data_IF_357344486835
#
_entry.id   IF_357344486835
#
_cell.length_a   1.000
_cell.length_b   1.000
_cell.length_c   1.000
_cell.angle_alpha   90.00
_cell.angle_beta   90.00
_cell.angle_gamma   90.00
#
_symmetry.space_group_name_H-M   'P 1'
#
loop_
_entity.id
_entity.type
_entity.pdbx_description
1 polymer ?
#
# COMPACT_ATOMS: atom_id res chain seq x y z
N UNK A 1 15.23 -133.92 -22.40
CA UNK A 1 14.86 -132.83 -21.40
C UNK A 1 15.99 -132.10 -21.21
N UNK A 2 16.75 -132.42 -21.98
CA UNK A 2 17.98 -131.00 -22.39
C UNK A 2 17.60 -130.32 -22.91
N UNK A 3 17.29 -129.90 -24.08
CA UNK A 3 17.02 -128.75 -25.59
C UNK A 3 15.90 -128.43 -24.66
N UNK A 4 15.08 -128.89 -24.17
CA UNK A 4 13.47 -128.41 -23.94
C UNK A 4 14.09 -126.92 -22.80
N UNK A 5 15.02 -127.09 -21.70
CA UNK A 5 15.65 -126.57 -20.60
C UNK A 5 16.27 -125.49 -21.92
N UNK A 6 17.15 -125.73 -22.90
CA UNK A 6 18.09 -124.49 -23.71
C UNK A 6 16.93 -123.62 -24.42
N UNK A 7 16.02 -124.41 -24.60
CA UNK A 7 15.13 -123.52 -25.80
C UNK A 7 14.30 -122.57 -24.82
N UNK A 8 13.72 -123.26 -23.12
CA UNK A 8 12.96 -122.09 -22.72
C UNK A 8 14.37 -121.05 -21.79
N UNK A 9 15.31 -121.46 -21.70
CA UNK A 9 16.77 -120.15 -21.37
C UNK A 9 16.48 -119.29 -22.60
N UNK A 10 16.43 -119.76 -23.62
CA UNK A 10 17.13 -118.85 -24.55
C UNK A 10 15.70 -117.57 -24.59
N UNK A 11 14.11 -118.65 -24.52
CA UNK A 11 12.99 -117.57 -24.48
C UNK A 11 12.65 -116.70 -23.69
N UNK A 12 13.22 -117.24 -22.29
CA UNK A 12 13.22 -116.33 -21.06
C UNK A 12 14.05 -114.93 -21.52
N UNK A 13 15.42 -115.65 -22.01
CA UNK A 13 16.58 -114.32 -22.14
C UNK A 13 15.96 -112.98 -22.92
N UNK A 14 15.18 -113.69 -23.94
CA UNK A 14 14.73 -112.38 -25.27
C UNK A 14 13.66 -112.33 -24.86
N UNK A 15 12.76 -112.72 -23.63
CA UNK A 15 11.72 -111.46 -23.26
C UNK A 15 12.13 -110.67 -22.29
N UNK A 16 13.56 -111.28 -21.33
CA UNK A 16 13.87 -110.01 -20.60
C UNK A 16 14.24 -108.80 -21.57
N UNK A 17 15.19 -109.11 -22.53
CA UNK A 17 15.96 -108.26 -23.51
C UNK A 17 14.76 -107.28 -24.07
N UNK A 18 13.49 -107.79 -24.74
CA UNK A 18 12.17 -107.29 -25.20
C UNK A 18 11.42 -106.24 -24.04
N UNK A 19 11.24 -107.04 -22.61
CA UNK A 19 11.21 -105.90 -21.57
C UNK A 19 11.26 -105.02 -20.90
N UNK A 20 13.35 -105.01 -20.86
CA UNK A 20 13.81 -104.24 -20.51
C UNK A 20 14.28 -103.55 -21.46
N UNK A 21 13.91 -103.97 -22.83
CA UNK A 21 14.57 -102.66 -23.93
C UNK A 21 13.03 -101.58 -23.86
N UNK A 22 12.00 -102.33 -24.08
CA UNK A 22 10.45 -101.28 -24.23
C UNK A 22 11.02 -100.68 -22.68
N UNK A 23 10.88 -100.83 -21.69
CA UNK A 23 11.06 -99.78 -20.58
C UNK A 23 12.00 -99.05 -20.48
N UNK A 24 12.76 -98.74 -20.99
CA UNK A 24 14.35 -98.27 -21.52
C UNK A 24 13.72 -97.39 -22.49
N UNK A 25 13.35 -97.77 -24.03
CA UNK A 25 12.67 -96.69 -24.26
C UNK A 25 11.53 -95.97 -24.03
N UNK A 26 10.50 -96.37 -23.43
CA UNK A 26 9.63 -95.88 -22.21
C UNK A 26 10.22 -94.26 -21.34
N UNK A 27 11.44 -94.70 -20.67
CA UNK A 27 11.73 -94.14 -19.90
C UNK A 27 12.32 -92.50 -20.72
N UNK A 28 13.35 -93.00 -21.75
CA UNK A 28 14.31 -92.51 -22.64
C UNK A 28 12.93 -91.27 -23.06
N UNK A 29 12.09 -91.39 -23.79
CA UNK A 29 10.84 -90.74 -24.20
C UNK A 29 10.60 -89.84 -23.13
N UNK A 30 10.33 -90.23 -22.01
CA UNK A 30 9.60 -89.52 -20.79
C UNK A 30 10.88 -88.11 -20.04
N UNK A 31 12.30 -88.78 -20.31
CA UNK A 31 13.17 -88.10 -19.86
C UNK A 31 13.25 -86.52 -21.22
N UNK A 32 13.17 -87.10 -22.09
CA UNK A 32 13.32 -86.04 -23.19
C UNK A 32 12.16 -84.68 -22.85
N UNK A 33 11.11 -85.63 -23.07
CA UNK A 33 9.96 -84.78 -22.84
C UNK A 33 9.81 -83.96 -21.49
N UNK A 34 10.30 -84.29 -20.39
CA UNK A 34 10.72 -83.78 -18.96
C UNK A 34 11.67 -82.73 -19.13
N UNK A 35 12.45 -83.20 -20.28
CA UNK A 35 13.77 -81.81 -20.45
C UNK A 35 13.90 -80.62 -21.62
N UNK A 36 12.34 -80.99 -21.96
CA UNK A 36 11.91 -79.88 -23.14
C UNK A 36 10.81 -79.06 -22.37
N UNK A 37 10.51 -79.35 -21.75
CA UNK A 37 9.66 -78.77 -20.56
C UNK A 37 10.25 -78.20 -19.38
N UNK A 38 11.63 -78.50 -18.98
CA UNK A 38 12.11 -77.68 -17.88
C UNK A 38 12.70 -76.49 -18.72
N UNK A 39 13.27 -76.62 -20.22
CA UNK A 39 13.98 -75.53 -21.10
C UNK A 39 12.65 -74.66 -21.32
N UNK A 40 11.71 -74.93 -21.50
CA UNK A 40 10.40 -73.90 -21.72
C UNK A 40 10.18 -73.10 -20.47
N UNK A 41 10.34 -73.69 -19.28
CA UNK A 41 10.07 -73.10 -17.84
C UNK A 41 11.35 -72.33 -17.57
N UNK A 42 12.52 -72.61 -17.82
CA UNK A 42 13.62 -71.77 -18.11
C UNK A 42 13.65 -70.39 -18.56
N UNK A 43 13.22 -70.47 -20.35
CA UNK A 43 13.42 -69.41 -20.30
C UNK A 43 11.81 -68.13 -20.39
N UNK A 44 10.93 -68.99 -19.77
CA UNK A 44 10.01 -68.07 -18.94
C UNK A 44 10.33 -67.47 -17.83
N UNK A 45 10.82 -68.42 -16.91
CA UNK A 45 11.36 -67.58 -15.65
C UNK A 45 12.48 -66.37 -16.30
N UNK A 46 13.13 -66.93 -16.70
CA UNK A 46 14.49 -65.28 -17.39
C UNK A 46 13.56 -64.20 -17.88
N UNK A 47 12.31 -64.18 -18.96
CA UNK A 47 11.67 -63.32 -19.28
C UNK A 47 10.80 -62.80 -17.91
N UNK A 48 10.67 -63.42 -17.33
CA UNK A 48 9.78 -62.38 -16.07
C UNK A 48 10.79 -62.13 -14.92
N UNK A 49 12.11 -62.82 -15.02
CA UNK A 49 13.32 -61.95 -13.86
C UNK A 49 13.90 -60.37 -14.89
N UNK A 50 13.90 -60.64 -16.04
CA UNK A 50 13.53 -59.39 -16.81
C UNK A 50 13.23 -58.37 -16.52
N UNK A 51 11.39 -58.63 -16.59
CA UNK A 51 10.57 -57.95 -16.43
C UNK A 51 10.15 -56.93 -14.96
N UNK A 52 10.80 -57.91 -13.71
CA UNK A 52 11.45 -57.65 -12.55
C UNK A 52 12.11 -56.36 -12.43
N UNK A 53 13.18 -56.87 -12.91
CA UNK A 53 14.19 -56.27 -12.78
C UNK A 53 14.29 -54.45 -13.23
N UNK A 54 13.19 -54.67 -14.99
CA UNK A 54 12.28 -53.23 -15.35
C UNK A 54 11.87 -52.33 -14.20
N UNK A 55 10.87 -53.28 -13.47
CA UNK A 55 10.04 -52.55 -12.43
C UNK A 55 10.53 -52.16 -11.16
N UNK A 56 11.95 -52.75 -11.02
CA UNK A 56 12.86 -52.26 -9.74
C UNK A 56 13.26 -50.89 -10.09
N UNK A 57 13.89 -51.01 -11.69
CA UNK A 57 14.55 -49.99 -12.15
C UNK A 57 13.71 -48.78 -12.21
N UNK A 58 12.25 -48.59 -12.48
CA UNK A 58 11.58 -47.58 -12.79
C UNK A 58 11.18 -47.32 -11.16
N UNK A 59 10.83 -48.45 -10.46
CA UNK A 59 10.43 -47.97 -8.72
C UNK A 59 11.39 -46.98 -8.40
N UNK A 60 13.02 -47.46 -8.80
CA UNK A 60 14.17 -46.47 -7.73
C UNK A 60 14.10 -45.18 -8.68
N UNK A 61 14.07 -44.63 -9.75
CA UNK A 61 13.60 -43.93 -11.02
C UNK A 61 12.80 -42.79 -10.00
N UNK A 62 11.71 -43.15 -9.79
CA UNK A 62 10.22 -42.70 -9.58
C UNK A 62 10.62 -42.16 -8.06
N UNK A 63 11.23 -43.00 -6.91
CA UNK A 63 11.67 -42.46 -5.81
C UNK A 63 12.86 -41.18 -5.44
N UNK A 64 13.48 -41.42 -6.55
CA UNK A 64 14.53 -40.21 -6.56
C UNK A 64 13.87 -39.06 -6.73
N UNK A 65 12.85 -39.21 -7.95
CA UNK A 65 11.98 -38.17 -8.70
C UNK A 65 11.15 -37.42 -7.40
N UNK A 66 10.29 -38.45 -6.30
CA UNK A 66 9.75 -37.86 -5.20
C UNK A 66 10.75 -37.54 -4.57
N UNK A 67 12.05 -37.43 -3.76
CA UNK A 67 13.12 -36.55 -3.12
C UNK A 67 12.97 -35.63 -3.43
N UNK A 68 13.65 -35.50 -4.84
CA UNK A 68 13.68 -34.36 -5.80
C UNK A 68 12.70 -33.27 -5.03
N UNK A 69 11.41 -33.79 -5.47
CA UNK A 69 10.35 -32.91 -5.25
C UNK A 69 9.94 -32.44 -3.44
N UNK A 70 10.45 -33.10 -3.09
CA UNK A 70 10.09 -32.98 -1.73
C UNK A 70 11.26 -32.03 -1.35
N UNK A 71 12.39 -31.92 -1.56
CA UNK A 71 13.49 -30.98 -1.16
C UNK A 71 12.91 -29.67 -2.08
N UNK A 72 12.07 -29.72 -3.26
CA UNK A 72 11.98 -28.59 -3.92
C UNK A 72 10.57 -27.16 -2.69
N UNK A 73 9.75 -28.44 -2.77
CA UNK A 73 8.51 -27.98 -1.78
C UNK A 73 9.09 -27.25 -0.09
N UNK A 74 9.74 -28.49 0.50
CA UNK A 74 10.72 -27.81 1.35
C UNK A 74 11.48 -26.26 1.51
N UNK A 75 12.15 -25.81 0.30
CA UNK A 75 13.24 -25.07 -0.20
C UNK A 75 11.88 -23.84 -0.60
N UNK A 76 10.96 -24.29 -1.05
CA UNK A 76 9.56 -23.06 -1.46
C UNK A 76 8.62 -22.78 -0.40
N UNK A 77 8.42 -23.67 0.80
CA UNK A 77 7.88 -23.19 2.31
C UNK A 77 8.68 -21.98 3.01
N UNK A 78 10.30 -22.62 2.90
CA UNK A 78 11.02 -22.06 3.85
C UNK A 78 11.29 -20.44 3.35
N UNK A 79 11.14 -20.54 1.59
CA UNK A 79 11.31 -18.88 0.85
C UNK A 79 10.16 -18.18 1.30
N UNK A 80 8.87 -19.01 1.21
CA UNK A 80 7.62 -18.18 1.50
C UNK A 80 7.09 -17.87 3.23
N UNK A 81 8.15 -18.46 3.44
CA UNK A 81 8.10 -18.47 5.31
C UNK A 81 8.79 -16.76 5.44
N UNK A 82 10.15 -16.76 4.77
CA UNK A 82 10.95 -15.70 5.03
C UNK A 82 10.06 -14.08 3.91
N UNK A 83 9.27 -14.54 3.42
CA UNK A 83 8.51 -13.73 2.70
C UNK A 83 7.84 -12.47 3.69
N UNK A 84 6.59 -13.82 4.08
CA UNK A 84 5.84 -13.57 4.97
C UNK A 84 6.60 -12.74 5.86
N UNK A 85 7.36 -13.28 6.99
CA UNK A 85 7.85 -12.34 7.97
C UNK A 85 8.38 -11.09 7.63
N UNK A 86 9.01 -10.72 5.91
CA UNK A 86 9.78 -9.84 5.83
C UNK A 86 8.50 -9.03 5.60
N UNK A 87 7.22 -9.32 5.06
CA UNK A 87 6.07 -8.02 4.97
C UNK A 87 5.35 -7.99 6.26
N UNK A 88 5.55 -8.91 7.26
CA UNK A 88 5.33 -8.35 8.54
C UNK A 88 5.56 -7.61 8.88
N UNK A 89 6.69 -7.77 9.15
CA UNK A 89 7.86 -6.64 9.38
C UNK A 89 8.20 -5.09 9.43
N UNK A 90 7.82 -5.06 7.46
CA UNK A 90 7.75 -3.46 7.03
C UNK A 90 5.96 -3.16 7.01
N UNK A 91 4.92 -4.07 7.46
CA UNK A 91 3.69 -3.56 7.98
C UNK A 91 4.13 -2.90 9.31
N UNK A 92 4.40 -3.54 10.18
CA UNK A 92 4.76 -2.88 11.52
C UNK A 92 5.53 -1.70 11.37
N UNK A 93 6.78 -1.10 11.14
CA UNK A 93 7.20 -0.45 10.84
C UNK A 93 6.06 0.51 10.22
N UNK A 94 5.63 0.09 9.12
CA UNK A 94 4.96 1.26 8.31
C UNK A 94 3.61 1.91 8.97
N UNK A 95 3.12 0.86 9.99
CA UNK A 95 2.20 1.48 10.99
C UNK A 95 2.67 2.11 12.50
N UNK A 96 3.92 2.26 12.79
CA UNK A 96 4.70 2.70 13.07
C UNK A 96 4.96 4.03 12.91
N UNK A 97 5.35 4.23 11.80
CA UNK A 97 5.29 5.66 10.40
C UNK A 97 4.34 6.41 10.65
N UNK A 98 3.41 5.66 10.57
CA UNK A 98 1.97 6.22 10.08
C UNK A 98 1.44 7.17 10.74
N UNK A 99 1.59 6.32 12.56
CA UNK A 99 1.34 6.62 13.80
C UNK A 99 2.25 7.80 14.58
N UNK A 100 3.13 7.66 13.77
CA UNK A 100 4.29 9.03 14.08
C UNK A 100 3.98 10.28 13.51
N UNK A 101 3.19 9.95 11.92
CA UNK A 101 2.75 11.21 11.25
C UNK A 101 1.80 11.67 11.75
N UNK A 102 0.32 10.53 11.92
CA UNK A 102 -1.23 10.87 12.57
C UNK A 102 -0.84 11.98 14.17
N UNK A 103 0.43 11.35 14.94
CA UNK A 103 0.48 12.46 15.87
C UNK A 103 1.28 13.38 15.79
N UNK A 104 2.35 13.90 14.57
CA UNK A 104 2.54 15.06 13.84
C UNK A 104 1.51 15.86 13.87
N UNK A 105 0.67 15.26 12.92
CA UNK A 105 -0.41 16.05 12.05
C UNK A 105 -1.37 16.20 13.65
N UNK A 106 -1.81 15.65 14.41
CA UNK A 106 -2.85 15.95 15.36
C UNK A 106 -1.62 17.59 16.23
N UNK A 107 -0.17 17.22 16.32
CA UNK A 107 -0.09 18.29 16.65
C UNK A 107 0.17 19.57 16.54
N UNK A 108 0.25 19.33 14.93
CA UNK A 108 0.06 20.48 14.14
C UNK A 108 -1.11 21.33 14.14
N UNK A 109 -2.17 20.17 13.98
CA UNK A 109 -3.52 21.07 14.14
C UNK A 109 -4.14 21.87 15.55
N UNK A 110 -3.49 20.87 16.51
CA UNK A 110 -3.43 21.49 17.80
C UNK A 110 -2.54 22.77 17.91
N UNK A 111 -1.55 22.71 17.46
CA UNK A 111 -0.81 24.01 16.89
C UNK A 111 -1.54 25.17 16.21
N UNK A 112 -2.19 24.82 15.09
CA UNK A 112 -3.52 25.59 14.35
C UNK A 112 -4.40 25.93 14.74
N UNK A 113 -5.37 25.00 15.78
CA UNK A 113 -6.21 25.81 16.39
C UNK A 113 -6.02 26.54 17.34
N UNK A 114 -4.70 26.60 18.12
CA UNK A 114 -4.12 27.17 18.82
C UNK A 114 -3.51 28.30 18.13
N UNK A 115 -2.63 28.81 17.29
CA UNK A 115 -2.66 29.65 15.92
C UNK A 115 -4.21 30.64 16.00
N UNK A 116 -4.57 30.90 17.04
CA UNK A 116 -5.62 32.33 16.86
C UNK A 116 -4.95 33.00 15.97
N UNK A 117 -5.78 33.87 15.12
CA UNK A 117 -5.33 34.75 13.46
C UNK A 117 -4.34 36.03 15.10
N UNK A 118 -3.23 35.47 15.66
CA UNK A 118 -2.11 36.52 16.74
C UNK A 118 -1.82 37.49 15.44
N UNK A 119 -2.52 38.38 14.97
CA UNK A 119 -2.18 39.53 14.15
C UNK A 119 -0.67 39.33 13.88
N UNK A 120 -0.02 39.04 13.05
CA UNK A 120 0.77 39.28 12.31
C UNK A 120 0.85 40.92 12.19
N UNK A 121 0.52 41.77 12.68
CA UNK A 121 0.86 43.23 12.60
C UNK A 121 1.92 43.44 11.96
N UNK A 122 1.59 44.39 10.79
CA UNK A 122 2.85 44.42 9.95
C UNK A 122 3.24 46.08 11.26
N UNK A 123 4.62 45.85 11.04
CA UNK A 123 4.98 47.29 11.90
C UNK A 123 4.89 48.53 11.44
N UNK A 124 4.17 49.29 12.43
CA UNK A 124 3.68 50.79 11.98
C UNK A 124 4.77 51.44 11.81
N UNK A 125 5.20 52.47 11.09
CA UNK A 125 6.15 53.08 11.41
C UNK A 125 5.40 54.66 12.35
N UNK A 126 4.48 54.40 12.48
CA UNK A 126 3.64 56.13 12.69
C UNK A 126 3.41 56.19 14.30
N UNK A 127 4.29 57.30 14.62
CA UNK A 127 4.17 57.42 16.14
C UNK A 127 3.66 58.69 16.78
N UNK A 128 2.89 59.18 15.69
CA UNK A 128 1.92 60.28 16.17
C UNK A 128 0.94 59.69 17.06
N UNK A 129 -0.67 60.96 17.29
CA UNK A 129 -1.42 60.62 17.62
C UNK A 129 -2.29 59.36 17.32
N UNK A 130 -2.90 58.82 18.05
CA UNK A 130 -3.82 57.51 17.13
C UNK A 130 -5.30 57.82 17.79
N UNK A 131 -6.26 57.34 16.39
CA UNK A 131 -7.60 57.40 16.61
C UNK A 131 -8.11 56.42 17.98
N UNK A 132 -9.01 57.04 18.33
CA UNK A 132 -9.81 56.36 19.83
C UNK A 132 -11.18 56.74 19.86
N UNK A 133 -11.99 55.87 20.62
CA UNK A 133 -13.47 56.37 20.56
C UNK A 133 -13.71 57.55 21.39
N UNK A 134 -13.02 57.98 21.96
CA UNK A 134 -13.16 59.59 22.67
C UNK A 134 -12.78 60.72 21.64
N UNK A 135 -11.26 60.33 21.51
CA UNK A 135 -10.77 61.18 20.13
C UNK A 135 -12.03 61.99 19.28
N UNK A 136 -12.57 61.04 18.27
CA UNK A 136 -13.61 61.27 17.31
C UNK A 136 -12.70 61.37 15.83
N UNK A 137 -11.99 62.13 16.03
CA UNK A 137 -10.69 62.21 14.53
C UNK A 137 -9.29 61.68 15.58
N UNK A 138 -8.64 61.61 14.40
CA UNK A 138 -6.82 61.97 14.79
C UNK A 138 -6.61 62.67 13.20
N UNK A 139 -5.18 62.86 13.58
CA UNK A 139 -4.30 63.13 11.94
C UNK A 139 -3.70 61.99 12.24
N UNK A 140 -3.81 61.27 11.07
CA UNK A 140 -3.06 59.80 10.93
C UNK A 140 -1.57 59.94 9.46
N UNK A 141 -1.43 59.03 9.21
CA UNK A 141 0.01 59.48 8.58
C UNK A 141 -0.47 58.88 7.01
N UNK A 142 -2.16 58.51 6.55
CA UNK A 142 -2.33 58.95 5.25
C UNK A 142 -3.50 59.77 5.46
N UNK A 143 -3.42 60.54 6.22
CA UNK A 143 -4.29 61.69 6.47
C UNK A 143 -5.56 61.86 7.44
N UNK A 144 -6.32 62.41 7.59
CA UNK A 144 -7.30 62.68 8.74
C UNK A 144 -8.19 61.37 8.63
N UNK A 145 -8.24 60.64 10.31
CA UNK A 145 -8.63 59.61 10.30
C UNK A 145 -10.19 59.99 11.12
N UNK A 146 -11.20 59.34 10.85
CA UNK A 146 -12.60 59.10 11.65
C UNK A 146 -12.67 57.59 12.02
N UNK A 147 -13.71 57.13 12.36
CA UNK A 147 -14.57 55.89 12.79
C UNK A 147 -15.54 55.76 12.34
N UNK A 148 -16.23 54.28 12.15
CA UNK A 148 -17.89 54.24 11.65
C UNK A 148 -17.89 52.56 11.97
N UNK A 149 -19.11 52.40 12.78
CA UNK A 149 -19.63 50.95 13.31
C UNK A 149 -20.78 50.62 12.60
N UNK A 150 -20.62 50.58 10.58
CA UNK A 150 -21.52 50.03 10.03
C UNK A 150 -21.34 48.32 9.90
N UNK A 151 -22.41 47.52 10.02
CA UNK A 151 -22.25 46.15 9.19
C UNK A 151 -21.01 46.42 7.98
N UNK A 152 -20.30 45.16 8.09
CA UNK A 152 -19.66 45.35 6.60
C UNK A 152 -19.67 43.74 5.75
N UNK A 153 -20.62 43.85 6.20
CA UNK A 153 -20.72 41.99 4.68
C UNK A 153 -20.98 42.49 3.80
N UNK A 154 -21.75 43.45 3.30
CA UNK A 154 -21.84 44.46 2.08
C UNK A 154 -20.04 44.56 1.57
N UNK A 155 -19.63 45.32 2.43
CA UNK A 155 -18.26 45.54 1.99
C UNK A 155 -17.63 44.41 1.61
N UNK A 156 -17.49 43.20 2.27
CA UNK A 156 -16.96 42.04 2.36
C UNK A 156 -17.17 41.16 1.01
N UNK A 157 -18.37 41.87 0.83
CA UNK A 157 -18.96 40.46 -0.61
C UNK A 157 -18.73 41.22 -1.61
N UNK A 158 -18.50 42.67 -1.67
CA UNK A 158 -17.99 43.74 -3.01
C UNK A 158 -16.25 42.95 -3.06
N UNK A 159 -15.30 42.92 -1.61
CA UNK A 159 -14.34 42.76 -1.85
C UNK A 159 -13.71 41.28 -2.33
N UNK A 160 -14.81 39.91 -2.09
CA UNK A 160 -14.55 38.60 -2.50
C UNK A 160 -14.83 38.64 -3.89
N UNK A 161 -15.93 39.55 -4.64
CA UNK A 161 -15.88 39.55 -6.14
C UNK A 161 -14.99 40.02 -6.92
N UNK A 162 -14.08 40.65 -5.80
CA UNK A 162 -12.60 41.51 -6.73
C UNK A 162 -11.55 40.37 -6.14
N UNK A 163 -11.65 39.05 -6.11
CA UNK A 163 -10.84 37.90 -5.60
C UNK A 163 -10.29 38.07 -4.29
N UNK A 164 -10.26 38.82 -2.78
CA UNK A 164 -10.07 38.90 -1.83
C UNK A 164 -11.00 37.12 -1.40
N UNK A 165 -10.00 36.06 -1.13
CA UNK A 165 -10.93 34.78 -0.92
C UNK A 165 -10.90 34.87 0.95
N UNK A 166 -11.85 34.26 1.17
CA UNK A 166 -11.86 33.52 3.00
C UNK A 166 -10.70 33.19 3.70
N UNK A 167 -9.89 32.40 2.69
CA UNK A 167 -9.29 31.71 3.59
C UNK A 167 -7.88 32.60 3.24
N UNK A 168 -7.19 33.63 2.62
CA UNK A 168 -6.32 34.46 3.05
C UNK A 168 -6.94 35.98 3.26
N UNK A 169 -7.94 36.46 3.25
CA UNK A 169 -8.26 37.64 3.94
C UNK A 169 -9.99 37.08 4.31
N UNK A 170 -9.92 36.56 5.80
CA UNK A 170 -11.19 36.51 6.48
C UNK A 170 -11.42 37.68 7.34
N UNK A 171 -12.47 37.78 7.43
CA UNK A 171 -13.48 39.02 8.02
C UNK A 171 -12.98 38.63 9.70
N UNK A 172 -12.97 39.60 10.79
CA UNK A 172 -12.77 39.21 11.98
C UNK A 172 -12.47 40.48 12.35
N UNK A 173 -12.37 40.32 13.82
CA UNK A 173 -12.59 41.79 14.19
C UNK A 173 -11.36 41.68 15.45
N UNK A 174 -10.18 42.79 15.68
CA UNK A 174 -9.29 42.66 15.92
C UNK A 174 -9.67 42.92 17.98
N UNK A 175 -8.91 42.68 18.59
CA UNK A 175 -8.84 42.94 20.23
C UNK A 175 -9.29 44.73 20.65
N UNK A 176 -8.61 45.59 19.71
CA UNK A 176 -8.83 46.54 20.10
C UNK A 176 -9.85 47.13 19.09
N UNK A 177 -10.48 46.60 18.45
CA UNK A 177 -12.05 46.60 17.94
C UNK A 177 -12.05 47.03 16.13
N UNK A 178 -10.81 47.38 15.70
CA UNK A 178 -10.50 47.36 14.15
C UNK A 178 -11.27 46.35 13.95
N UNK A 179 -12.36 46.31 12.70
CA UNK A 179 -13.07 45.66 11.45
C UNK A 179 -11.60 45.13 10.55
N UNK A 180 -11.66 43.71 10.59
CA UNK A 180 -10.44 43.35 9.94
C UNK A 180 -11.06 42.56 8.60
N UNK A 181 -10.04 42.84 7.51
CA UNK A 181 -10.15 41.86 5.99
C UNK A 181 -8.79 41.22 5.74
N UNK A 182 -8.33 40.25 5.90
CA UNK A 182 -7.37 39.59 6.32
C UNK A 182 -5.91 40.16 7.32
N UNK A 183 -5.12 40.50 7.32
CA UNK A 183 -3.94 41.37 8.15
C UNK A 183 -4.78 42.72 8.29
N UNK A 184 -5.28 43.55 7.70
CA UNK A 184 -5.37 44.76 7.24
C UNK A 184 -6.93 45.38 7.99
N UNK A 185 -6.70 46.38 8.59
CA UNK A 185 -8.13 47.32 8.93
C UNK A 185 -9.02 47.72 7.78
N UNK A 186 -9.77 47.30 7.96
CA UNK A 186 -10.97 48.06 6.61
C UNK A 186 -11.33 49.41 6.45
N UNK A 187 -11.05 50.70 5.39
CA UNK A 187 -11.34 51.54 5.87
C UNK A 187 -11.83 52.22 4.53
N UNK A 188 -12.88 53.03 4.63
CA UNK A 188 -13.66 53.81 3.48
C UNK A 188 -13.02 55.16 3.06
N UNK A 189 -12.38 54.86 1.67
CA UNK A 189 -11.86 56.12 1.15
C UNK A 189 -12.37 57.23 -0.09
N UNK A 190 -11.61 57.69 -0.74
CA UNK A 190 -11.93 58.25 -1.83
C UNK A 190 -11.67 57.52 -2.79
N UNK A 191 -12.69 56.73 -3.44
CA UNK A 191 -12.17 55.48 -4.70
C UNK A 191 -12.05 56.61 -5.85
N UNK A 192 -11.99 57.35 -6.12
CA UNK A 192 -10.95 57.93 -7.18
C UNK A 192 -9.83 58.09 -7.01
N UNK A 193 -9.12 58.28 -6.27
CA UNK A 193 -7.49 58.35 -5.21
C UNK A 193 -7.48 57.36 -4.40
N UNK A 194 -7.87 56.52 -4.16
CA UNK A 194 -7.19 54.98 -2.79
C UNK A 194 -8.95 54.12 -3.44
N UNK A 195 -8.68 53.67 -4.78
CA UNK A 195 -9.72 52.22 -5.62
C UNK A 195 -9.21 51.27 -3.73
N UNK A 196 -10.44 50.45 -4.27
CA UNK A 196 -10.87 48.82 -3.51
C UNK A 196 -9.49 48.14 -3.52
N UNK A 197 -9.26 47.92 -2.24
CA UNK A 197 -7.88 47.04 -2.70
C UNK A 197 -6.08 47.82 -2.39
N UNK A 198 -6.17 49.32 -2.07
CA UNK A 198 -5.13 50.16 -1.90
C UNK A 198 -4.65 49.69 -0.38
N UNK A 199 -3.70 49.26 0.11
CA UNK A 199 -2.64 49.06 0.94
C UNK A 199 -2.25 50.57 1.79
N UNK A 200 -2.62 51.11 2.71
CA UNK A 200 -1.96 52.16 3.21
C UNK A 200 -1.88 52.05 4.73
N UNK A 201 -1.00 52.82 5.57
CA UNK A 201 -1.25 52.98 6.79
C UNK A 201 -1.78 54.05 7.46
N UNK A 202 -2.37 53.73 8.93
CA UNK A 202 -3.72 54.76 9.34
C UNK A 202 -3.20 54.42 10.80
N UNK A 203 -3.30 55.58 12.00
CA UNK A 203 -2.98 55.97 13.26
C UNK A 203 -3.09 54.44 14.03
N UNK A 204 -3.64 53.26 13.60
CA UNK A 204 -4.27 52.07 14.25
C UNK A 204 -3.16 50.67 13.34
N UNK A 205 -2.28 51.05 12.30
CA UNK A 205 -2.05 49.86 11.38
C UNK A 205 -2.25 49.93 10.05
N UNK A 206 -1.46 49.34 9.67
CA UNK A 206 -2.09 48.94 8.23
C UNK A 206 -3.75 48.65 7.27
N UNK A 207 -4.44 49.21 6.37
CA UNK A 207 -5.16 49.10 6.08
C UNK A 207 -5.38 48.74 4.69
N UNK A 208 -6.97 48.19 4.34
CA UNK A 208 -7.06 48.24 2.85
C UNK A 208 -8.46 49.06 2.88
N UNK A 209 -8.45 49.47 1.41
CA UNK A 209 -9.65 50.26 1.31
C UNK A 209 -10.73 49.15 0.54
N UNK A 210 -11.60 49.21 0.92
CA UNK A 210 -13.04 48.27 1.83
C UNK A 210 -14.11 49.43 0.99
N UNK A 211 -14.52 50.35 1.38
CA UNK A 211 -15.41 51.30 1.13
C UNK A 211 -15.23 52.64 0.65
N UNK A 212 -16.48 53.34 0.82
CA UNK A 212 -16.45 54.87 0.64
C UNK A 212 -17.70 55.49 1.25
N UNK A 213 -17.57 56.74 1.79
CA UNK A 213 -18.69 57.21 2.67
C UNK A 213 -18.67 58.69 1.89
N UNK A 214 -20.47 59.56 2.06
CA UNK A 214 -20.59 60.81 1.99
C UNK A 214 -19.08 62.01 2.12
N UNK A 215 -18.36 61.64 3.39
CA UNK A 215 -17.23 62.19 4.08
C UNK A 215 -16.26 62.93 3.06
N UNK A 216 -16.07 61.79 1.90
CA UNK A 216 -14.84 62.65 0.76
C UNK A 216 -15.09 63.32 0.04
N UNK A 217 -16.59 64.16 0.24
CA UNK A 217 -17.19 65.23 -0.41
C UNK A 217 -15.95 66.61 0.19
N UNK A 218 -15.54 66.51 1.39
CA UNK A 218 -15.30 67.76 2.48
C UNK A 218 -13.98 67.16 2.87
N UNK A 219 -13.40 65.69 2.53
CA UNK A 219 -12.16 65.08 2.98
C UNK A 219 -11.80 64.17 2.00
N UNK A 220 -11.05 64.55 0.86
CA UNK A 220 -11.06 63.35 -0.35
C UNK A 220 -9.81 62.68 0.37
N UNK A 221 -9.07 63.27 1.16
CA UNK A 221 -7.46 62.20 1.11
C UNK A 221 -8.21 61.65 2.99
N UNK A 222 -9.34 62.09 3.09
CA UNK A 222 -9.67 61.38 4.37
C UNK A 222 -9.76 59.64 4.79
N UNK A 223 -9.69 59.12 5.70
CA UNK A 223 -9.74 57.87 5.65
C UNK A 223 -11.00 57.42 6.92
N UNK A 224 -12.05 57.01 6.52
CA UNK A 224 -13.15 56.09 7.99
C UNK A 224 -12.39 54.79 8.41
N UNK A 225 -12.43 54.71 9.42
CA UNK A 225 -11.97 53.58 10.05
C UNK A 225 -13.05 52.44 10.12
N UNK A 226 -13.19 51.29 10.11
CA UNK A 226 -14.28 50.67 10.53
C UNK A 226 -13.51 49.72 11.53
N UNK A 227 -14.78 50.05 12.64
CA UNK A 227 -14.66 49.72 14.25
C UNK A 227 -15.88 48.83 14.77
N UNK A 228 -16.27 48.13 15.78
CA UNK A 228 -16.71 47.53 16.38
C UNK A 228 -17.42 48.22 17.87
N UNK A 229 -16.16 49.29 18.28
CA UNK A 229 -17.03 50.03 19.28
C UNK A 229 -18.05 51.76 19.04
#
# INVERSE_FOLDING_TARGET
MRQLKEDIFVAIFILLIIIFGATFVVLYFKTVAAADQINDLQYKLSIEQGRTNELITRYNDISEEIERIHVIDEAQSTRIGIVFNSIAHTNEENNVRFNDILTTIAGIDEAMQNLTPTSVQLPTTWSGPRLSRSSGVCQGPSGRETYYNLNMDGCVAMMRAKGYNSKDYPYWVRSDGCKMLGPYIMVAANLKIRPKGTILETSLGWAIVCDTGGFVRNYPYGLDIAVNW
#
